data_IF_302771460104
#
_entry.id   IF_302771460104
#
_cell.length_a   1.000
_cell.length_b   1.000
_cell.length_c   1.000
_cell.angle_alpha   90.00
_cell.angle_beta   90.00
_cell.angle_gamma   90.00
#
_symmetry.space_group_name_H-M   'P 1'
#
loop_
_entity.id
_entity.type
_entity.pdbx_description
1 polymer ?
#
# COMPACT_ATOMS: atom_id res chain seq x y z
N UNK A 1 -13.46 5.95 8.35
CA UNK A 1 -12.65 5.23 9.19
C UNK A 1 -11.71 4.33 8.98
N UNK A 2 -11.06 3.81 8.90
CA UNK A 2 -10.50 2.43 8.56
C UNK A 2 -11.10 0.97 9.07
N UNK A 3 -11.57 0.91 9.98
CA UNK A 3 -11.95 -0.47 10.39
C UNK A 3 -13.24 -0.57 9.78
N UNK A 4 -13.98 -1.76 9.38
CA UNK A 4 -14.80 -2.40 8.55
C UNK A 4 -15.20 -2.11 7.30
N UNK A 5 -14.24 -1.06 6.74
CA UNK A 5 -13.87 -1.36 4.73
C UNK A 5 -13.25 -2.51 4.75
N UNK A 6 -13.13 -3.44 4.07
CA UNK A 6 -12.47 -4.12 3.35
C UNK A 6 -12.35 -3.93 2.31
N UNK A 7 -12.60 -3.01 1.25
CA UNK A 7 -12.35 -2.92 -0.15
C UNK A 7 -11.41 -2.38 -0.64
N UNK A 8 -10.30 -2.28 0.35
CA UNK A 8 -9.13 -1.83 0.01
C UNK A 8 -8.04 -2.35 0.59
N UNK A 9 -6.52 -3.19 0.39
CA UNK A 9 -5.49 -2.87 0.92
C UNK A 9 -5.57 -2.42 2.42
N UNK A 10 -5.34 -1.11 2.54
CA UNK A 10 -5.43 -0.29 3.84
C UNK A 10 -6.01 -0.52 4.82
N UNK A 11 -7.87 -1.08 4.03
CA UNK A 11 -8.55 -1.98 5.01
C UNK A 11 -8.45 -3.18 5.72
N UNK A 12 -8.17 -3.81 4.54
CA UNK A 12 -7.97 -5.44 4.90
C UNK A 12 -7.01 -5.47 5.89
N UNK A 13 -5.60 -4.12 5.93
CA UNK A 13 -4.60 -4.06 6.68
C UNK A 13 -5.19 -3.63 8.51
N UNK A 14 -5.79 -2.95 8.10
CA UNK A 14 -6.59 -2.35 9.17
C UNK A 14 -7.52 -3.58 10.18
N UNK A 15 -8.31 -4.01 8.99
CA UNK A 15 -9.13 -5.31 9.65
C UNK A 15 -8.42 -6.51 10.62
N UNK A 16 -7.49 -6.59 9.61
CA UNK A 16 -6.37 -7.80 10.28
C UNK A 16 -5.85 -7.91 11.37
N UNK A 17 -4.92 -6.46 11.47
CA UNK A 17 -5.05 -5.63 12.55
C UNK A 17 -5.09 -5.96 14.20
N UNK A 18 -6.62 -5.07 13.80
CA UNK A 18 -7.75 -5.27 14.85
C UNK A 18 -7.81 -6.25 15.49
N UNK A 19 -8.33 -7.19 14.13
CA UNK A 19 -8.66 -8.83 14.60
C UNK A 19 -7.41 -9.50 15.41
N UNK A 20 -6.05 -9.56 15.08
CA UNK A 20 -5.09 -10.01 15.53
C UNK A 20 -4.63 -9.52 17.03
N UNK A 21 -4.86 -8.48 17.54
CA UNK A 21 -4.84 -7.49 18.34
C UNK A 21 -5.47 -7.68 19.45
N UNK A 22 -7.24 -8.12 18.94
CA UNK A 22 -8.14 -8.68 20.26
C UNK A 22 -8.04 -10.36 20.22
N UNK A 23 -7.42 -11.21 19.45
CA UNK A 23 -6.98 -12.42 19.72
C UNK A 23 -6.11 -12.16 21.06
N UNK A 24 -5.45 -11.47 21.48
CA UNK A 24 -3.98 -11.52 22.33
C UNK A 24 -4.30 -10.42 23.48
N UNK A 25 -5.42 -9.56 23.44
CA UNK A 25 -5.79 -7.88 24.02
C UNK A 25 -5.42 -8.14 24.98
N UNK A 26 -5.58 -9.22 26.03
CA UNK A 26 -5.35 -9.35 27.75
C UNK A 26 -3.97 -9.59 27.37
N UNK A 27 -3.12 -11.05 26.92
CA UNK A 27 -1.91 -11.08 26.85
C UNK A 27 -0.74 -10.09 26.79
N UNK A 28 -1.43 -8.83 26.10
CA UNK A 28 -1.07 -7.69 25.75
C UNK A 28 -1.07 -6.67 26.63
N UNK A 29 -1.72 -7.01 27.88
CA UNK A 29 -2.16 -6.05 29.14
C UNK A 29 -3.53 -5.12 28.87
N UNK A 30 -4.72 -5.68 28.43
CA UNK A 30 -5.53 -5.46 27.90
C UNK A 30 -6.39 -5.62 29.23
N UNK A 31 -7.06 -5.06 29.87
CA UNK A 31 -8.33 -4.63 31.00
C UNK A 31 -9.21 -6.02 30.11
N UNK A 32 -9.19 -6.18 28.96
CA UNK A 32 -10.37 -6.79 28.16
C UNK A 32 -9.82 -8.38 28.00
N UNK A 33 -10.73 -9.66 27.55
CA UNK A 33 -10.54 -10.91 27.83
C UNK A 33 -9.59 -10.96 26.26
N UNK A 34 -9.26 -12.01 25.86
CA UNK A 34 -9.03 -11.88 24.54
C UNK A 34 -10.01 -12.18 23.63
N UNK A 35 -10.43 -12.01 22.26
CA UNK A 35 -11.38 -12.35 21.83
C UNK A 35 -10.98 -12.31 20.50
N UNK A 36 -11.78 -13.17 19.95
CA UNK A 36 -12.01 -13.55 18.21
C UNK A 36 -13.54 -13.02 17.39
N UNK A 37 -13.63 -12.08 17.17
CA UNK A 37 -14.68 -11.10 16.51
C UNK A 37 -15.11 -12.22 15.08
N UNK A 38 -16.70 -12.52 15.22
CA UNK A 38 -17.24 -12.72 13.86
C UNK A 38 -17.19 -11.59 12.55
N UNK A 39 -17.58 -11.79 11.69
CA UNK A 39 -18.03 -10.86 10.59
C UNK A 39 -19.19 -9.74 11.11
N UNK A 40 -20.31 -10.02 11.71
CA UNK A 40 -21.48 -9.63 11.98
C UNK A 40 -20.65 -8.91 13.55
N UNK A 41 -19.82 -9.50 14.02
CA UNK A 41 -19.26 -8.47 15.45
C UNK A 41 -18.81 -7.45 15.00
N UNK A 42 -18.10 -7.44 14.12
CA UNK A 42 -17.40 -5.98 13.25
C UNK A 42 -18.66 -5.18 12.63
N UNK A 43 -19.37 -5.90 12.29
CA UNK A 43 -20.82 -4.51 11.30
C UNK A 43 -21.20 -4.09 12.80
N UNK A 44 -21.34 -4.56 13.92
CA UNK A 44 -22.28 -4.00 15.11
C UNK A 44 -21.13 -3.32 15.58
N UNK A 45 -19.85 -2.91 15.44
CA UNK A 45 -18.79 -2.42 16.25
C UNK A 45 -18.81 -0.83 14.87
N UNK A 46 -18.76 -1.39 13.69
CA UNK A 46 -19.26 -0.31 12.57
C UNK A 46 -19.86 1.04 12.75
N UNK A 47 -21.11 0.26 13.01
CA UNK A 47 -22.41 0.96 13.14
C UNK A 47 -22.28 1.82 14.65
N UNK A 48 -21.65 1.15 16.10
CA UNK A 48 -21.35 1.65 17.24
C UNK A 48 -20.78 3.13 16.94
N UNK A 49 -19.23 2.96 15.83
CA UNK A 49 -18.67 3.85 15.48
C UNK A 49 -18.68 4.45 14.99
N UNK A 50 -20.22 5.03 14.16
CA UNK A 50 -20.83 5.68 13.15
C UNK A 50 -21.48 6.78 14.12
N UNK A 51 -21.97 6.01 15.27
CA UNK A 51 -22.84 6.22 16.33
C UNK A 51 -22.06 7.35 17.14
N UNK A 52 -21.03 7.46 17.51
CA UNK A 52 -20.06 7.76 18.51
C UNK A 52 -19.43 9.01 17.19
N UNK A 53 -18.82 9.09 16.21
CA UNK A 53 -18.53 9.53 15.26
C UNK A 53 -19.86 10.80 14.78
N UNK A 54 -20.92 10.26 15.16
CA UNK A 54 -22.15 11.44 14.53
C UNK A 54 -22.30 11.99 15.59
N UNK A 55 -22.41 11.47 16.94
CA UNK A 55 -22.57 12.37 18.48
C UNK A 55 -21.15 13.15 18.99
N UNK A 56 -19.81 13.07 18.12
CA UNK A 56 -18.92 14.14 18.18
C UNK A 56 -19.07 15.62 17.15
N UNK A 57 -19.73 15.21 16.19
CA UNK A 57 -20.09 15.76 14.98
C UNK A 57 -21.22 16.97 15.80
N UNK A 58 -22.36 16.56 15.93
CA UNK A 58 -23.54 16.98 16.79
C UNK A 58 -22.84 18.02 17.97
N UNK A 59 -21.96 17.55 18.57
CA UNK A 59 -21.53 18.38 19.50
C UNK A 59 -20.86 19.41 19.36
N UNK A 60 -19.95 19.36 18.77
CA UNK A 60 -19.79 20.17 17.74
C UNK A 60 -20.23 21.59 16.85
N UNK A 61 -21.41 21.06 16.12
CA UNK A 61 -22.20 21.84 16.24
C UNK A 61 -23.00 22.62 16.88
N UNK A 62 -23.56 22.22 17.84
CA UNK A 62 -24.00 22.55 19.07
C UNK A 62 -23.38 23.74 19.68
N UNK A 63 -21.93 23.95 18.96
CA UNK A 63 -20.45 24.79 19.98
C UNK A 63 -20.56 25.59 18.22
N UNK A 64 -21.04 26.05 17.45
CA UNK A 64 -21.41 26.91 16.64
C UNK A 64 -19.55 26.69 15.69
N UNK A 65 -19.13 25.22 15.85
CA UNK A 65 -18.50 25.25 14.83
C UNK A 65 -18.72 24.05 13.94
N UNK A 66 -19.26 24.41 13.32
CA UNK A 66 -19.61 23.75 11.67
C UNK A 66 -18.75 22.83 11.07
N UNK A 67 -17.57 23.84 11.17
CA UNK A 67 -16.27 23.49 10.52
C UNK A 67 -15.39 22.60 11.19
N UNK A 68 -15.31 22.18 12.19
CA UNK A 68 -14.58 21.29 12.80
C UNK A 68 -15.70 20.05 13.38
N UNK A 69 -17.25 20.24 12.80
CA UNK A 69 -18.12 19.25 12.87
C UNK A 69 -18.26 18.21 11.70
N UNK A 70 -17.50 19.31 10.39
CA UNK A 70 -16.87 18.59 9.39
C UNK A 70 -16.04 18.14 8.73
N UNK A 71 -14.85 18.60 9.28
CA UNK A 71 -13.41 18.07 9.34
C UNK A 71 -13.30 17.97 10.79
N UNK A 72 -14.33 16.61 11.30
CA UNK A 72 -13.80 16.09 12.92
C UNK A 72 -12.21 16.64 13.06
N UNK A 73 -11.55 17.23 14.11
CA UNK A 73 -10.15 16.73 14.91
C UNK A 73 -10.09 15.38 15.47
N UNK A 74 -8.56 15.52 14.91
CA UNK A 74 -7.66 14.09 15.16
C UNK A 74 -8.85 13.36 16.55
N UNK A 75 -8.38 14.27 17.49
CA UNK A 75 -8.69 13.86 18.99
C UNK A 75 -10.13 13.40 18.93
N UNK A 76 -11.04 13.91 18.63
CA UNK A 76 -12.22 13.93 18.54
C UNK A 76 -12.37 12.55 17.92
N UNK A 77 -12.12 12.03 16.64
CA UNK A 77 -12.11 11.16 16.02
C UNK A 77 -11.53 9.81 16.63
N UNK A 78 -9.99 9.87 17.13
CA UNK A 78 -9.93 8.93 18.29
C UNK A 78 -10.68 8.73 19.69
N UNK A 79 -11.51 9.62 19.89
CA UNK A 79 -12.33 9.77 21.26
C UNK A 79 -13.36 8.98 20.71
N UNK A 80 -14.19 8.84 19.42
CA UNK A 80 -15.13 8.01 19.20
C UNK A 80 -14.68 6.40 18.51
N UNK A 81 -13.26 5.87 18.35
CA UNK A 81 -12.72 4.83 18.06
C UNK A 81 -12.68 4.30 19.71
N UNK A 82 -12.21 5.30 20.85
CA UNK A 82 -11.79 4.63 22.00
C UNK A 82 -13.51 3.60 22.52
N UNK A 83 -14.40 5.33 22.52
CA UNK A 83 -14.95 4.78 22.84
C UNK A 83 -16.02 3.33 22.12
N UNK A 84 -15.99 3.32 20.49
CA UNK A 84 -16.58 2.31 20.18
C UNK A 84 -15.59 1.04 20.88
N UNK A 85 -14.65 0.73 20.52
CA UNK A 85 -13.54 -0.17 20.89
C UNK A 85 -13.99 -0.78 22.43
N UNK A 86 -14.18 0.17 23.63
CA UNK A 86 -14.47 0.44 25.13
C UNK A 86 -16.42 -0.87 24.53
N UNK A 87 -16.61 -0.20 23.96
CA UNK A 87 -18.07 -0.73 24.43
C UNK A 87 -18.28 -1.74 23.63
N UNK A 88 -17.46 -2.64 22.85
CA UNK A 88 -17.22 -3.89 22.51
C UNK A 88 -16.68 -4.70 22.96
N UNK A 89 -16.12 -3.71 23.94
CA UNK A 89 -14.86 -5.10 25.05
C UNK A 89 -13.78 -5.36 24.21
N UNK A 90 -13.41 -4.35 23.50
CA UNK A 90 -11.98 -4.22 23.05
C UNK A 90 -11.16 -3.36 23.00
N UNK A 91 -9.73 -3.35 23.66
CA UNK A 91 -8.39 -2.14 23.63
C UNK A 91 -8.60 -1.38 22.19
N UNK A 92 -8.75 -0.02 22.82
CA UNK A 92 -8.73 1.06 22.17
C UNK A 92 -7.11 0.78 21.13
N UNK A 93 -6.48 0.12 21.28
CA UNK A 93 -5.28 -0.31 20.49
C UNK A 93 -5.56 -1.16 19.33
N UNK A 94 -6.28 -1.53 19.32
CA UNK A 94 -7.24 -2.09 17.80
C UNK A 94 -7.18 -1.44 16.96
N UNK A 95 -7.18 -0.12 17.24
CA UNK A 95 -7.44 0.91 16.05
C UNK A 95 -5.98 0.89 15.37
N UNK A 96 -5.20 1.01 14.16
CA UNK A 96 -3.65 0.95 14.21
C UNK A 96 -2.92 2.24 14.35
N UNK A 97 -4.17 3.26 13.92
CA UNK A 97 -3.91 5.01 13.69
C UNK A 97 -3.37 5.45 15.58
N UNK A 98 -4.43 5.08 16.53
CA UNK A 98 -4.60 5.37 17.79
C UNK A 98 -2.72 5.37 18.65
N UNK A 99 -2.40 4.21 18.25
CA UNK A 99 -0.79 3.76 19.26
C UNK A 99 0.05 5.17 18.90
N UNK A 100 -0.01 5.42 17.62
CA UNK A 100 0.43 6.96 17.24
C UNK A 100 0.33 8.28 17.62
N UNK A 101 -0.67 8.34 17.75
CA UNK A 101 -1.93 9.23 18.00
C UNK A 101 -1.91 9.59 19.49
N UNK A 102 -1.53 8.48 20.14
CA UNK A 102 -1.45 8.46 21.62
C UNK A 102 -0.46 8.86 22.04
N UNK A 103 0.87 7.98 21.22
CA UNK A 103 2.05 8.27 22.00
C UNK A 103 2.92 10.32 21.33
N UNK A 104 2.06 10.57 20.49
CA UNK A 104 2.26 12.03 20.20
C UNK A 104 1.59 13.17 21.06
N UNK A 105 0.16 13.00 21.22
CA UNK A 105 -0.51 13.18 22.58
C UNK A 105 0.37 13.35 23.43
N UNK A 106 0.96 12.41 24.26
CA UNK A 106 1.69 12.24 25.56
C UNK A 106 2.63 13.30 25.60
N UNK A 107 3.41 12.60 24.33
CA UNK A 107 4.65 13.32 24.11
C UNK A 107 4.73 14.93 23.64
N UNK A 108 4.44 15.51 23.00
CA UNK A 108 4.45 16.51 22.06
C UNK A 108 2.89 17.42 22.15
N UNK A 109 1.90 16.62 22.54
CA UNK A 109 0.66 17.29 22.75
C UNK A 109 -0.62 17.10 21.80
N UNK A 110 -1.63 18.33 22.11
CA UNK A 110 -2.55 18.17 21.38
C UNK A 110 -2.00 18.32 19.25
N UNK A 111 -1.43 19.92 19.70
CA UNK A 111 -0.74 20.11 18.54
C UNK A 111 -0.14 19.21 17.41
N UNK A 112 0.52 18.47 17.93
CA UNK A 112 1.64 17.66 17.28
C UNK A 112 0.19 16.01 16.73
N UNK A 113 -0.49 15.55 17.95
CA UNK A 113 -1.32 14.64 17.43
C UNK A 113 -2.24 14.82 16.29
N UNK A 114 -2.93 16.93 15.63
CA UNK A 114 -3.33 16.95 14.99
C UNK A 114 -2.62 16.98 13.69
N UNK A 115 -1.48 17.72 13.84
CA UNK A 115 -1.02 17.20 13.02
C UNK A 115 -0.45 15.84 12.30
N UNK A 116 -0.16 14.90 12.97
CA UNK A 116 -0.34 13.66 12.43
C UNK A 116 -1.02 13.76 11.75
N UNK A 117 -2.06 13.79 12.20
CA UNK A 117 -3.71 13.11 11.89
C UNK A 117 -3.91 13.74 10.54
N UNK A 118 -3.59 15.07 10.54
CA UNK A 118 -3.60 15.75 8.80
C UNK A 118 -3.31 14.84 8.10
N UNK A 119 -1.71 14.86 7.99
CA UNK A 119 -0.54 14.49 7.60
C UNK A 119 -1.15 12.65 6.94
N UNK A 120 -2.01 12.02 8.03
CA UNK A 120 -2.65 10.58 7.74
C UNK A 120 -3.72 10.94 6.97
N UNK A 121 -4.72 11.81 6.92
CA UNK A 121 -5.58 12.29 5.91
C UNK A 121 -5.38 12.76 4.30
N UNK A 122 -4.33 13.46 4.43
CA UNK A 122 -3.59 13.86 2.60
C UNK A 122 -2.77 12.69 2.18
N UNK A 123 -4.05 12.39 1.50
CA UNK A 123 -3.98 11.44 0.48
C UNK A 123 -3.18 11.91 -0.77
N UNK A 124 -2.49 13.34 -0.69
CA UNK A 124 -1.17 13.53 -1.82
C UNK A 124 -0.03 12.74 -2.11
N UNK A 125 -0.24 11.96 -1.15
CA UNK A 125 0.78 10.90 -1.78
C UNK A 125 0.34 9.29 -2.37
N UNK A 126 -0.02 9.56 -3.45
CA UNK A 126 -0.55 8.26 -4.41
C UNK A 126 0.15 7.07 -4.01
N UNK A 127 0.17 5.91 -2.93
CA UNK A 127 0.40 4.55 -3.01
C UNK A 127 1.61 4.01 -2.71
N UNK A 128 2.35 5.05 -2.17
CA UNK A 128 3.77 4.17 -2.09
C UNK A 128 3.79 4.51 -0.35
N UNK A 129 3.66 3.09 0.06
CA UNK A 129 3.77 2.88 1.56
C UNK A 129 3.60 3.67 2.62
N UNK A 130 2.43 3.87 3.49
CA UNK A 130 2.15 4.67 4.23
C UNK A 130 3.06 4.59 5.25
N UNK A 131 3.78 3.30 5.35
CA UNK A 131 4.60 2.88 7.11
C UNK A 131 5.93 4.01 6.53
N UNK A 132 6.23 3.82 4.92
CA UNK A 132 7.32 5.18 5.39
C UNK A 132 7.63 6.43 5.57
N UNK A 133 6.54 7.18 5.25
CA UNK A 133 5.83 8.60 5.97
C UNK A 133 5.97 8.53 7.03
N UNK A 134 5.40 7.27 7.67
CA UNK A 134 4.71 7.13 9.42
C UNK A 134 6.07 7.18 10.04
N UNK A 135 6.93 6.69 9.84
CA UNK A 135 8.46 5.59 10.10
C UNK A 135 9.02 7.20 11.43
N UNK A 136 9.51 7.90 10.43
CA UNK A 136 10.42 9.38 11.12
C UNK A 136 9.08 9.41 12.09
N UNK A 137 7.76 9.62 12.11
CA UNK A 137 7.35 10.04 13.15
C UNK A 137 7.03 9.39 14.37
N UNK A 138 7.17 7.40 13.82
CA UNK A 138 6.47 6.80 14.75
C UNK A 138 7.60 6.69 15.98
N UNK A 139 9.29 6.97 15.31
CA UNK A 139 10.70 7.06 16.31
C UNK A 139 10.20 7.67 16.55
N UNK A 140 9.98 8.97 16.35
CA UNK A 140 10.03 10.32 17.32
C UNK A 140 9.34 10.87 18.34
N UNK A 141 8.12 9.81 18.06
CA UNK A 141 7.14 10.40 19.22
C UNK A 141 7.23 9.01 20.15
N UNK A 142 7.85 7.28 19.65
CA UNK A 142 7.43 6.18 20.50
C UNK A 142 9.22 5.84 20.83
N UNK A 143 9.98 6.16 20.31
CA UNK A 143 11.62 5.98 20.91
C UNK A 143 11.42 4.82 19.63
N UNK A 144 13.14 4.21 19.43
CA UNK A 144 13.54 3.49 18.64
C UNK A 144 12.92 1.94 18.61
N UNK A 145 12.75 1.90 20.35
CA UNK A 145 12.33 -0.12 20.63
C UNK A 145 11.07 0.29 20.65
N UNK A 146 10.12 0.67 20.92
CA UNK A 146 8.66 0.92 20.54
C UNK A 146 8.44 1.08 19.39
N UNK A 147 9.04 2.35 18.66
CA UNK A 147 8.77 2.83 17.17
C UNK A 147 9.06 1.34 16.14
N UNK A 148 9.93 0.91 16.62
CA UNK A 148 10.54 -0.52 15.56
C UNK A 148 9.58 -1.73 15.74
N UNK A 149 8.93 -1.91 16.67
CA UNK A 149 7.43 -3.00 17.04
C UNK A 149 6.71 -2.86 16.63
N UNK A 150 6.09 -1.53 16.45
CA UNK A 150 4.81 -1.37 15.92
C UNK A 150 4.99 -1.43 14.39
N UNK A 151 5.99 -0.69 13.82
CA UNK A 151 6.76 -1.01 12.34
C UNK A 151 6.54 -2.35 11.79
N UNK A 152 7.10 -3.14 12.62
CA UNK A 152 7.59 -4.36 12.40
C UNK A 152 6.23 -5.37 12.38
N UNK A 153 5.08 -4.88 13.46
CA UNK A 153 3.59 -5.65 13.61
C UNK A 153 2.95 -4.92 12.15
N UNK A 154 2.95 -4.01 12.12
CA UNK A 154 2.31 -3.28 10.52
C UNK A 154 3.14 -4.28 8.98
N UNK A 155 4.15 -3.76 9.07
CA UNK A 155 4.75 -4.62 7.81
C UNK A 155 4.62 -5.60 7.55
N UNK A 156 4.71 -6.80 8.84
CA UNK A 156 3.79 -8.04 8.45
C UNK A 156 2.86 -8.13 8.29
N UNK A 157 1.61 -7.32 8.97
CA UNK A 157 0.34 -7.41 8.59
C UNK A 157 -0.02 -7.40 6.94
N UNK A 158 0.74 -6.00 6.63
CA UNK A 158 0.64 -5.72 4.81
C UNK A 158 1.18 -6.72 4.56
N UNK A 159 1.91 -7.20 4.51
CA UNK A 159 2.73 -8.66 3.56
C UNK A 159 1.45 -9.98 3.95
N UNK A 160 1.32 -9.88 5.25
CA UNK A 160 0.18 -10.94 4.91
C UNK A 160 -1.28 -10.55 3.88
N UNK A 161 -1.50 -9.67 4.25
CA UNK A 161 -2.79 -9.02 3.80
C UNK A 161 -2.39 -9.04 2.35
N UNK A 162 -1.58 -8.44 1.42
CA UNK A 162 -0.65 -8.64 0.53
C UNK A 162 -0.65 -10.00 -0.38
N UNK A 163 -0.53 -11.08 0.08
CA UNK A 163 -0.34 -12.64 -0.25
C UNK A 163 -1.40 -13.05 -0.43
N UNK A 164 -2.32 -12.80 1.33
CA UNK A 164 -3.32 -13.72 1.64
C UNK A 164 -4.88 -12.86 1.47
N UNK A 165 -4.99 -11.55 1.71
CA UNK A 165 -5.96 -10.84 1.45
C UNK A 165 -6.93 -10.72 0.38
N UNK A 166 -8.02 -11.05 1.17
CA UNK A 166 -9.40 -10.86 -0.08
C UNK A 166 -10.07 -9.91 0.34
N UNK A 167 -10.86 -9.23 -0.69
CA UNK A 167 -11.42 -8.22 -0.48
C UNK A 167 -13.13 -8.91 -0.55
N UNK A 168 -13.82 -8.12 0.96
CA UNK A 168 -15.00 -8.43 1.56
C UNK A 168 -16.31 -8.50 0.40
N UNK A 169 -16.24 -7.99 -1.04
CA UNK A 169 -17.39 -7.12 -1.44
C UNK A 169 -18.03 -8.52 -2.09
N UNK A 170 -17.50 -9.76 -2.36
CA UNK A 170 -18.03 -11.06 -3.31
C UNK A 170 -18.94 -11.43 -1.86
N UNK A 171 -20.02 -11.72 -1.40
CA UNK A 171 -20.94 -12.59 -0.47
C UNK A 171 -20.84 -14.17 -0.61
N UNK A 172 -20.26 -14.37 -1.69
CA UNK A 172 -19.96 -15.89 -2.27
C UNK A 172 -18.94 -16.10 -1.69
N UNK A 173 -17.84 -15.40 -1.32
CA UNK A 173 -16.49 -16.23 -1.05
C UNK A 173 -16.06 -15.63 -0.23
N UNK A 174 -15.70 -16.25 1.05
CA UNK A 174 -15.18 -16.34 1.98
C UNK A 174 -14.04 -16.70 2.45
N UNK A 175 -13.00 -15.77 2.63
CA UNK A 175 -11.61 -16.73 3.65
C UNK A 175 -10.49 -16.14 2.79
N UNK A 176 -9.20 -16.97 2.49
CA UNK A 176 -8.39 -15.76 2.06
C UNK A 176 -8.03 -16.19 0.58
N UNK A 177 -6.88 -15.83 0.13
CA UNK A 177 -6.79 -16.06 -1.33
C UNK A 177 -5.99 -17.80 -1.61
N UNK A 178 -5.73 -18.04 -0.46
CA UNK A 178 -4.90 -19.81 -0.57
C UNK A 178 -6.32 -20.38 -0.08
N UNK A 179 -7.00 -20.24 0.61
CA UNK A 179 -7.96 -21.18 1.53
C UNK A 179 -9.02 -20.29 2.06
N UNK A 180 -10.53 -20.75 1.18
CA UNK A 180 -11.54 -19.69 1.33
C UNK A 180 -13.21 -20.81 1.01
N UNK A 181 -13.84 -20.69 1.33
CA UNK A 181 -15.40 -21.10 1.05
C UNK A 181 -15.63 -20.25 -0.23
N UNK A 182 -16.73 -21.00 -0.91
CA UNK A 182 -17.42 -20.69 -1.78
C UNK A 182 -18.61 -21.20 -1.83
N UNK A 183 -19.85 -20.23 -1.70
CA UNK A 183 -21.14 -20.37 -2.10
C UNK A 183 -21.71 -21.01 -3.33
N UNK A 184 -22.28 -22.29 -3.62
CA UNK A 184 -23.21 -22.87 -4.71
C UNK A 184 -25.04 -22.41 -4.55
N UNK A 185 -25.50 -21.14 -5.24
CA UNK A 185 -26.81 -20.74 -4.85
C UNK A 185 -27.76 -21.78 -5.38
N UNK A 186 -27.70 -22.49 -6.56
CA UNK A 186 -28.41 -22.80 -7.16
C UNK A 186 -28.37 -24.71 -6.25
N UNK A 187 -27.33 -25.34 -5.76
CA UNK A 187 -27.36 -26.19 -4.68
C UNK A 187 -27.36 -26.09 -3.56
N UNK A 188 -27.43 -24.62 -2.83
CA UNK A 188 -27.41 -24.34 -1.83
C UNK A 188 -26.67 -24.96 -1.08
N UNK A 189 -25.15 -24.99 -1.50
CA UNK A 189 -24.21 -25.33 -0.47
C UNK A 189 -22.79 -24.43 -0.24
N UNK A 190 -22.17 -24.97 0.58
CA UNK A 190 -20.57 -24.38 0.52
C UNK A 190 -19.62 -25.70 0.27
N UNK A 191 -18.91 -25.10 -0.46
CA UNK A 191 -17.57 -25.88 -0.71
C UNK A 191 -15.99 -24.95 -0.66
N UNK A 192 -15.50 -25.90 0.19
CA UNK A 192 -14.01 -25.29 0.89
C UNK A 192 -13.19 -25.27 -0.95
N UNK A 193 -12.07 -24.55 -0.84
CA UNK A 193 -11.04 -24.37 -2.19
C UNK A 193 -9.76 -24.28 -1.28
N UNK A 194 -8.85 -25.03 -1.51
CA UNK A 194 -7.43 -24.67 -1.39
C UNK A 194 -6.61 -24.67 -2.46
N UNK A 195 -5.99 -23.22 -2.86
CA UNK A 195 -4.84 -23.38 -3.90
C UNK A 195 -3.58 -23.37 -3.57
N UNK A 196 -3.32 -23.25 -2.19
CA UNK A 196 -1.73 -23.52 -1.71
C UNK A 196 -1.22 -24.92 -2.41
N UNK A 197 0.27 -24.60 -2.84
CA UNK A 197 1.31 -25.69 -3.17
C UNK A 197 1.30 -26.19 -4.38
N UNK A 198 0.55 -25.29 -5.67
CA UNK A 198 0.39 -25.67 -6.54
C UNK A 198 -0.86 -26.35 -7.07
N UNK A 199 -1.82 -27.24 -6.40
CA UNK A 199 -2.56 -28.30 -6.84
C UNK A 199 -3.86 -27.40 -6.10
N UNK A 200 -5.26 -27.15 -7.05
CA UNK A 200 -6.20 -27.23 -6.60
C UNK A 200 -7.23 -28.15 -5.86
N UNK A 201 -7.37 -28.22 -4.58
CA UNK A 201 -8.76 -29.27 -4.20
C UNK A 201 -9.84 -28.48 -3.65
N UNK A 202 -10.95 -28.99 -3.72
CA UNK A 202 -11.90 -28.79 -3.51
C UNK A 202 -13.14 -29.66 -2.67
N UNK A 203 -13.54 -29.03 -1.59
CA UNK A 203 -14.67 -30.16 -1.06
C UNK A 203 -15.52 -29.70 -0.38
N UNK A 204 -16.71 -30.02 -0.44
CA UNK A 204 -17.93 -29.75 0.33
C UNK A 204 -17.89 -29.69 1.63
N UNK A 205 -18.15 -28.29 2.49
CA UNK A 205 -18.07 -27.99 3.75
C UNK A 205 -19.83 -28.95 4.08
N UNK A 206 -19.66 -29.86 4.94
CA UNK A 206 -20.81 -30.57 5.69
C UNK A 206 -20.58 -30.40 7.22
N UNK A 207 -19.65 -29.50 7.69
CA UNK A 207 -19.64 -29.27 8.96
C UNK A 207 -21.18 -28.22 9.46
N UNK A 208 -22.05 -28.23 10.14
CA UNK A 208 -23.37 -27.48 10.48
C UNK A 208 -22.66 -26.03 11.14
N UNK A 209 -22.08 -26.42 12.26
CA UNK A 209 -20.99 -25.24 12.66
C UNK A 209 -20.42 -24.45 11.70
N UNK A 210 -19.43 -24.52 10.88
CA UNK A 210 -19.16 -24.25 10.03
C UNK A 210 -20.04 -23.60 9.09
N UNK A 211 -21.11 -24.11 8.24
CA UNK A 211 -21.59 -23.78 7.15
C UNK A 211 -22.44 -22.34 8.04
N UNK A 212 -23.40 -22.79 9.22
CA UNK A 212 -23.66 -21.64 9.86
C UNK A 212 -22.82 -20.35 10.05
N UNK A 213 -21.65 -20.57 10.49
CA UNK A 213 -20.44 -19.27 10.12
C UNK A 213 -20.66 -18.47 8.99
N UNK A 214 -20.17 -19.15 7.94
CA UNK A 214 -20.42 -18.59 6.61
C UNK A 214 -21.64 -18.30 5.85
N UNK A 215 -22.58 -18.68 6.52
CA UNK A 215 -24.32 -18.06 6.50
C UNK A 215 -24.29 -16.96 6.52
N UNK A 216 -23.98 -16.82 8.14
CA UNK A 216 -23.90 -15.62 8.90
C UNK A 216 -22.75 -14.47 7.84
N UNK A 217 -22.13 -15.17 8.03
CA UNK A 217 -20.59 -13.75 7.20
C UNK A 217 -21.22 -13.05 5.61
N UNK A 218 -21.88 -14.36 5.03
CA UNK A 218 -22.22 -13.84 3.65
C UNK A 218 -23.75 -13.17 3.82
N UNK A 219 -24.70 -13.43 4.91
CA UNK A 219 -25.98 -12.66 5.06
C UNK A 219 -25.50 -10.90 5.45
N UNK A 220 -24.44 -10.96 6.60
CA UNK A 220 -23.78 -9.74 6.42
C UNK A 220 -23.25 -9.20 5.22
N UNK A 221 -22.51 -9.62 4.07
CA UNK A 221 -21.87 -8.58 2.94
C UNK A 221 -23.11 -8.52 2.23
N UNK A 222 -24.53 -9.74 2.33
CA UNK A 222 -25.54 -9.48 1.32
C UNK A 222 -26.24 -8.10 2.13
N UNK A 223 -26.39 -8.13 3.64
CA UNK A 223 -27.06 -6.50 4.15
C UNK A 223 -26.15 -5.47 3.57
N UNK A 224 -24.49 -5.40 3.99
CA UNK A 224 -23.45 -4.44 3.18
C UNK A 224 -24.19 -3.96 1.54
N UNK A 225 -24.41 -4.64 0.77
CA UNK A 225 -24.61 -4.44 -0.33
C UNK A 225 -25.45 -3.66 -0.62
N UNK A 226 -26.86 -4.14 0.18
CA UNK A 226 -28.34 -3.06 0.23
C UNK A 226 -28.37 -2.08 0.75
N UNK A 227 -27.68 -2.05 1.98
CA UNK A 227 -27.35 -0.72 2.88
C UNK A 227 -26.63 0.16 1.61
N UNK A 228 -25.65 -0.16 1.15
CA UNK A 228 -25.13 0.53 0.29
C UNK A 228 -25.67 1.50 -1.42
N UNK A 229 -27.10 1.09 -1.21
CA UNK A 229 -27.74 0.94 -1.94
C UNK A 229 -28.78 2.29 -1.67
N UNK A 230 -28.74 2.47 0.38
CA UNK A 230 -30.23 3.09 0.30
C UNK A 230 -29.60 4.87 0.75
N UNK A 231 -29.69 5.45 -0.35
CA UNK A 231 -29.47 6.97 -0.33
C UNK A 231 -30.59 7.51 0.21
N UNK A 232 -30.50 8.63 1.20
CA UNK A 232 -31.77 9.74 0.89
C UNK A 232 -31.96 10.12 -0.25
N UNK A 233 -33.65 10.25 -0.53
CA UNK A 233 -33.68 10.90 -1.44
C UNK A 233 -33.54 12.46 -2.34
N UNK A 234 -33.44 13.02 -1.33
CA UNK A 234 -32.78 14.39 -1.72
C UNK A 234 -30.99 14.70 -1.68
N UNK A 235 -30.45 13.22 -1.45
CA UNK A 235 -28.87 13.19 -1.52
C UNK A 235 -28.27 13.59 -2.87
N UNK A 236 -27.90 14.60 -3.44
CA UNK A 236 -27.40 14.56 -4.97
C UNK A 236 -26.28 13.70 -4.88
N UNK A 237 -25.69 13.29 -4.06
CA UNK A 237 -24.47 12.65 -3.98
C UNK A 237 -24.72 10.88 -4.06
N UNK A 238 -24.81 10.61 -4.62
CA UNK A 238 -25.36 9.11 -4.62
C UNK A 238 -24.24 8.13 -4.97
N UNK A 239 -22.69 8.36 -5.69
CA UNK A 239 -21.34 8.06 -5.57
C UNK A 239 -20.89 7.53 -4.09
N UNK A 240 -20.60 6.67 -3.91
CA UNK A 240 -19.91 5.92 -2.56
C UNK A 240 -18.30 6.03 -2.88
N UNK A 241 -17.71 7.78 -2.57
CA UNK A 241 -16.40 7.63 -2.97
C UNK A 241 -15.52 6.25 -2.30
N UNK A 242 -14.89 5.50 -3.68
CA UNK A 242 -14.31 4.44 -3.20
C UNK A 242 -13.31 5.06 -2.19
N UNK A 243 -12.51 4.08 -1.41
CA UNK A 243 -11.66 3.74 -0.99
C UNK A 243 -10.23 4.59 -1.21
N UNK A 244 -9.53 5.11 -0.25
CA UNK A 244 -8.65 5.80 -1.28
C UNK A 244 -7.80 4.84 -2.10
N UNK A 245 -6.82 4.74 -3.41
CA UNK A 245 -6.34 3.32 -3.73
C UNK A 245 -4.74 3.55 -3.30
N UNK A 246 -4.17 1.85 -2.66
CA UNK A 246 -3.18 2.31 -2.70
C UNK A 246 -2.55 1.16 -4.10
N UNK A 247 -1.53 1.82 -4.42
CA UNK A 247 -1.43 1.50 -5.73
C UNK A 247 -0.27 0.08 -5.60
N UNK A 248 -0.15 -0.38 -4.51
CA UNK A 248 0.22 -1.52 -4.35
C UNK A 248 -0.53 -2.85 -4.20
N UNK A 249 -2.39 -2.68 -4.01
CA UNK A 249 -2.88 -3.87 -4.43
C UNK A 249 -4.41 -4.06 -4.84
N UNK A 250 -4.53 -2.96 -4.57
CA UNK A 250 -5.95 -2.63 -5.28
C UNK A 250 -5.98 -2.22 -6.74
N UNK A 251 -5.94 -3.37 -8.04
CA UNK A 251 -5.78 -3.01 -9.04
C UNK A 251 -6.45 -1.70 -9.59
N UNK A 252 -5.83 -1.36 -10.35
CA UNK A 252 -6.71 -0.13 -10.88
C UNK A 252 -7.75 -0.48 -12.17
N UNK A 253 -8.53 0.11 -12.21
CA UNK A 253 -9.48 -0.16 -13.58
C UNK A 253 -8.59 0.33 -14.42
N UNK A 254 -8.57 -0.71 -15.37
CA UNK A 254 -7.88 -0.56 -16.96
C UNK A 254 -7.04 0.89 -17.29
N UNK A 255 -5.91 0.77 -16.89
CA UNK A 255 -4.55 1.30 -17.47
C UNK A 255 -3.30 0.73 -16.96
N UNK A 256 -2.93 -0.09 -18.45
CA UNK A 256 -1.65 -0.76 -18.43
C UNK A 256 -1.09 -1.46 -17.09
N UNK A 257 -1.50 -3.02 -17.01
CA UNK A 257 -0.93 -3.67 -16.15
C UNK A 257 0.54 -3.20 -16.30
N UNK A 258 1.14 -3.36 -14.79
CA UNK A 258 2.44 -3.15 -14.76
C UNK A 258 3.22 -4.62 -15.23
N UNK A 259 4.08 -3.83 -15.61
CA UNK A 259 5.09 -4.81 -17.11
C UNK A 259 5.44 -6.32 -15.67
N UNK A 260 4.66 -7.34 -15.87
CA UNK A 260 5.64 -8.56 -15.55
C UNK A 260 6.72 -8.96 -15.64
N UNK A 261 6.73 -8.88 -17.40
CA UNK A 261 7.72 -9.42 -18.37
C UNK A 261 8.57 -8.08 -18.84
N UNK A 262 9.87 -8.32 -19.18
CA UNK A 262 10.22 -6.91 -20.15
C UNK A 262 10.04 -7.22 -21.35
N UNK A 263 8.95 -8.14 -21.84
CA UNK A 263 8.44 -8.35 -23.26
C UNK A 263 7.23 -7.34 -23.13
N UNK A 264 6.53 -6.99 -21.95
CA UNK A 264 5.27 -5.89 -21.72
C UNK A 264 5.61 -5.00 -22.05
N UNK A 265 7.28 -4.61 -21.67
CA UNK A 265 7.44 -2.90 -22.33
C UNK A 265 7.97 -3.01 -23.60
N UNK A 266 6.42 -2.39 -24.93
CA UNK A 266 6.62 -2.27 -26.02
C UNK A 266 6.79 -0.86 -26.30
N UNK A 267 6.66 -0.79 -27.58
CA UNK A 267 7.38 0.84 -28.28
C UNK A 267 6.23 1.31 -27.39
N UNK A 268 5.00 1.87 -27.09
CA UNK A 268 4.39 2.64 -26.58
C UNK A 268 4.82 3.04 -25.03
N UNK A 269 5.96 2.19 -24.63
CA UNK A 269 6.09 2.17 -23.60
C UNK A 269 7.20 3.12 -23.11
N UNK A 270 6.80 4.27 -21.73
CA UNK A 270 7.98 5.42 -22.01
C UNK A 270 9.52 4.67 -21.42
N UNK A 271 9.45 3.76 -21.20
CA UNK A 271 11.31 2.92 -21.01
C UNK A 271 11.82 2.31 -21.58
N UNK A 272 10.53 1.87 -22.90
CA UNK A 272 11.30 1.39 -24.15
C UNK A 272 12.34 1.63 -24.39
N UNK A 273 12.63 2.82 -25.10
CA UNK A 273 14.01 3.55 -25.16
C UNK A 273 15.05 3.25 -24.00
N UNK A 274 14.78 3.41 -23.07
CA UNK A 274 15.86 2.84 -22.47
C UNK A 274 16.16 1.10 -21.73
N UNK A 275 15.04 0.30 -22.23
CA UNK A 275 15.03 -0.91 -22.55
C UNK A 275 16.11 -1.20 -23.81
N UNK A 276 15.45 -1.13 -24.93
CA UNK A 276 16.74 -1.28 -26.36
C UNK A 276 18.41 -1.06 -25.89
N UNK A 277 18.30 0.16 -25.66
CA UNK A 277 20.17 0.94 -25.05
C UNK A 277 20.41 -0.19 -23.79
N UNK A 278 19.92 -0.66 -22.83
CA UNK A 278 20.05 -1.87 -21.75
C UNK A 278 20.32 -3.13 -22.49
N UNK A 279 19.03 -3.52 -23.00
CA UNK A 279 19.23 -4.67 -24.05
C UNK A 279 20.37 -4.73 -25.41
N UNK A 280 20.82 -3.57 -25.95
CA UNK A 280 22.05 -3.47 -26.50
C UNK A 280 23.46 -4.34 -25.72
N UNK A 281 23.53 -3.40 -24.94
CA UNK A 281 24.67 -2.80 -23.91
C UNK A 281 24.90 -5.03 -23.40
N UNK A 282 23.65 -5.37 -22.75
CA UNK A 282 23.70 -6.53 -21.88
C UNK A 282 24.09 -7.67 -23.17
N UNK A 283 23.57 -7.31 -24.49
CA UNK A 283 23.56 -8.61 -25.40
C UNK A 283 25.32 -8.29 -25.81
N UNK A 284 25.49 -7.37 -25.97
CA UNK A 284 27.04 -7.03 -26.23
C UNK A 284 28.57 -7.38 -25.18
N UNK A 285 27.48 -7.29 -24.06
CA UNK A 285 28.54 -8.10 -23.01
C UNK A 285 28.34 -9.77 -22.94
N UNK A 286 27.36 -9.99 -23.22
CA UNK A 286 27.16 -11.90 -23.42
C UNK A 286 27.76 -12.09 -24.73
N UNK A 287 28.05 -11.57 -26.22
CA UNK A 287 28.67 -11.66 -26.94
C UNK A 287 30.07 -11.61 -26.73
N UNK A 288 30.71 -10.37 -25.85
CA UNK A 288 32.08 -10.80 -25.64
C UNK A 288 32.83 -11.48 -24.38
N UNK A 289 31.68 -12.47 -23.68
CA UNK A 289 32.00 -13.63 -23.07
C UNK A 289 31.48 -14.90 -23.70
N UNK A 290 30.91 -14.98 -25.09
CA UNK A 290 30.78 -16.45 -25.91
C UNK A 290 29.90 -17.17 -25.67
N UNK A 291 28.52 -16.45 -24.85
CA UNK A 291 27.49 -16.52 -24.45
C UNK A 291 26.18 -15.86 -25.29
N UNK A 292 25.08 -16.68 -25.99
CA UNK A 292 24.02 -16.56 -25.87
C UNK A 292 23.41 -15.82 -25.13
N UNK A 293 22.39 -14.91 -25.17
CA UNK A 293 21.00 -14.10 -24.53
C UNK A 293 20.42 -15.18 -23.13
N UNK A 294 20.27 -15.49 -22.39
CA UNK A 294 19.69 -16.27 -21.42
C UNK A 294 18.84 -15.93 -20.45
N UNK A 295 18.19 -16.33 -19.49
CA UNK A 295 17.50 -15.83 -18.34
C UNK A 295 17.81 -14.63 -17.29
N UNK A 296 19.64 -15.48 -17.37
CA UNK A 296 20.54 -14.22 -16.37
C UNK A 296 20.44 -13.54 -16.77
N UNK A 297 20.95 -12.96 -18.57
CA UNK A 297 20.52 -11.52 -19.37
C UNK A 297 19.41 -10.87 -18.87
N UNK A 298 18.44 -11.70 -19.20
CA UNK A 298 17.18 -10.92 -18.78
C UNK A 298 16.96 -10.13 -17.59
N UNK A 299 17.48 -11.30 -16.16
CA UNK A 299 17.69 -10.40 -14.82
C UNK A 299 18.25 -9.49 -14.53
N UNK A 300 19.52 -9.35 -15.32
CA UNK A 300 20.52 -8.06 -15.40
C UNK A 300 20.07 -7.35 -16.53
N UNK A 301 19.25 -7.12 -17.56
CA UNK A 301 18.60 -6.11 -18.40
C UNK A 301 17.56 -5.56 -17.48
N UNK A 302 16.31 -6.35 -16.56
CA UNK A 302 15.46 -5.55 -15.80
C UNK A 302 15.86 -4.72 -14.62
N UNK A 303 17.11 -5.31 -14.00
CA UNK A 303 18.45 -5.04 -13.12
C UNK A 303 18.67 -3.94 -13.51
N UNK A 304 19.54 -3.53 -14.61
CA UNK A 304 20.33 -2.53 -15.31
C UNK A 304 19.31 -1.26 -15.68
N UNK A 305 17.97 -1.53 -15.70
CA UNK A 305 16.99 -0.53 -16.24
C UNK A 305 16.62 -0.04 -14.94
N UNK A 306 16.40 -0.58 -13.87
CA UNK A 306 15.86 -0.13 -12.92
C UNK A 306 16.92 0.75 -11.82
N UNK A 307 18.53 0.25 -12.23
CA UNK A 307 19.52 1.02 -11.25
C UNK A 307 19.17 1.94 -12.15
N UNK A 308 19.26 2.44 -13.18
CA UNK A 308 19.57 3.81 -14.31
C UNK A 308 18.28 4.61 -13.61
N UNK A 309 16.88 4.17 -13.47
CA UNK A 309 15.88 4.78 -12.73
C UNK A 309 16.12 5.66 -11.70
N UNK A 310 16.58 4.73 -10.76
CA UNK A 310 17.13 4.63 -9.61
C UNK A 310 18.14 6.11 -9.45
N UNK A 311 19.16 5.93 -10.00
CA UNK A 311 19.91 7.03 -10.22
C UNK A 311 19.68 8.02 -10.85
N UNK A 312 18.45 8.52 -11.22
CA UNK A 312 18.00 9.12 -12.26
C UNK A 312 18.95 9.37 -13.98
N UNK A 313 19.57 8.72 -14.04
CA UNK A 313 19.41 8.65 -15.57
C UNK A 313 18.45 8.27 -16.50
N UNK A 314 18.55 8.93 -17.97
CA UNK A 314 17.50 9.74 -18.65
C UNK A 314 17.71 8.00 -19.59
N UNK A 315 18.44 7.88 -19.61
CA UNK A 315 19.60 6.76 -21.25
C UNK A 315 20.41 6.18 -20.25
N UNK A 316 20.74 4.68 -21.05
CA UNK A 316 21.88 3.80 -21.49
C UNK A 316 22.75 4.03 -22.09
N UNK A 317 23.69 4.92 -22.43
CA UNK A 317 24.77 5.14 -23.39
C UNK A 317 25.56 3.66 -23.52
N UNK A 318 25.83 3.48 -22.20
CA UNK A 318 27.01 2.34 -21.84
C UNK A 318 26.46 1.30 -20.89
N UNK A 319 26.46 -0.04 -21.01
CA UNK A 319 26.41 -1.07 -19.93
C UNK A 319 27.89 -1.89 -20.01
N UNK A 320 28.04 -1.86 -19.24
CA UNK A 320 29.69 -2.50 -18.90
C UNK A 320 29.58 -3.16 -17.95
N UNK A 321 30.83 -4.10 -17.86
CA UNK A 321 31.96 -4.61 -16.25
C UNK A 321 32.45 -4.21 -16.16
N UNK A 322 33.25 -4.55 -14.84
CA UNK A 322 34.03 -4.03 -14.10
C UNK A 322 35.51 -4.70 -14.92
N UNK A 323 36.27 -3.77 -14.42
CA UNK A 323 38.02 -4.71 -14.80
C UNK A 323 38.25 -4.79 -13.48
N UNK A 324 39.22 -6.42 -13.43
CA UNK A 324 39.90 -6.90 -12.73
C UNK A 324 40.95 -5.44 -12.11
N UNK A 325 41.07 -5.72 -10.60
CA UNK A 325 41.94 -4.80 -9.78
C UNK A 325 42.86 -5.14 -9.15
N UNK A 326 43.61 -5.04 -8.31
CA UNK A 326 44.76 -5.67 -7.31
C UNK A 326 43.18 -6.58 -5.66
N UNK A 327 42.67 -5.88 -5.88
CA UNK A 327 41.28 -6.47 -4.94
C UNK A 327 39.90 -6.80 -5.24
N UNK A 328 39.88 -6.80 -6.87
CA UNK A 328 38.24 -7.24 -6.96
C UNK A 328 38.53 -7.87 -8.37
N UNK A 329 37.89 -8.80 -8.56
CA UNK A 329 37.94 -9.66 -10.07
C UNK A 329 37.22 -9.14 -10.93
N UNK A 330 37.03 -8.97 -12.31
CA UNK A 330 36.90 -8.78 -13.35
C UNK A 330 35.22 -9.45 -13.63
N UNK A 331 34.63 -8.39 -13.60
CA UNK A 331 32.64 -8.45 -13.67
C UNK A 331 32.12 -8.57 -12.55
N UNK A 332 32.77 -8.24 -11.17
CA UNK A 332 32.09 -8.30 -9.77
C UNK A 332 31.11 -7.04 -10.21
N UNK A 333 30.81 -5.70 -10.61
CA UNK A 333 30.01 -4.91 -10.75
C UNK A 333 29.96 -5.02 -12.27
N UNK A 334 28.29 -4.65 -12.43
CA UNK A 334 27.95 -3.93 -13.81
C UNK A 334 27.13 -2.58 -13.67
N UNK A 335 28.17 -1.48 -14.38
CA UNK A 335 27.60 -0.37 -14.61
C UNK A 335 26.62 0.01 -15.65
N UNK A 336 25.78 1.23 -15.41
CA UNK A 336 25.21 1.82 -16.11
C UNK A 336 25.88 3.17 -16.53
N UNK A 337 26.11 3.59 -17.42
CA UNK A 337 26.64 4.94 -17.73
C UNK A 337 25.30 5.50 -19.19
N UNK A 338 25.46 6.90 -18.84
CA UNK A 338 25.34 8.16 -19.65
C UNK A 338 26.19 9.25 -19.82
N UNK A 339 26.53 9.11 -21.32
CA UNK A 339 27.63 10.07 -21.35
C UNK A 339 28.91 9.61 -22.16
N UNK A 340 29.65 9.95 -23.16
CA UNK A 340 30.72 9.31 -23.31
C UNK A 340 31.58 8.65 -22.32
N UNK A 341 32.38 7.32 -22.12
CA UNK A 341 32.99 7.02 -21.04
C UNK A 341 34.43 7.41 -20.75
N UNK A 342 34.95 8.65 -22.09
CA UNK A 342 35.79 9.12 -21.96
C UNK A 342 35.65 10.30 -21.10
N UNK A 343 34.53 10.86 -21.15
CA UNK A 343 34.69 12.43 -20.97
C UNK A 343 34.22 12.55 -19.11
N UNK A 344 34.48 13.22 -18.73
CA UNK A 344 34.59 13.44 -16.82
C UNK A 344 32.96 13.55 -15.76
N UNK A 345 32.29 14.20 -17.40
CA UNK A 345 30.77 14.53 -17.21
C UNK A 345 29.84 13.64 -17.07
N UNK A 346 30.38 12.18 -17.70
CA UNK A 346 29.31 11.11 -17.33
C UNK A 346 28.65 11.10 -16.18
N UNK A 347 27.49 10.71 -16.39
CA UNK A 347 26.62 10.02 -15.10
C UNK A 347 26.80 8.62 -15.09
N UNK A 348 26.63 7.80 -14.15
CA UNK A 348 27.23 6.37 -13.76
C UNK A 348 26.50 5.52 -12.08
N UNK A 349 25.98 4.75 -12.43
CA UNK A 349 25.54 4.14 -11.64
C UNK A 349 26.27 2.59 -11.46
N UNK A 350 25.73 1.85 -10.71
CA UNK A 350 26.82 0.17 -10.46
C UNK A 350 25.98 -0.37 -9.60
N UNK A 351 25.52 -1.98 -9.60
CA UNK A 351 25.49 -2.86 -8.55
C UNK A 351 26.14 -3.94 -8.89
N UNK A 352 26.45 -4.48 -7.55
CA UNK A 352 26.90 -6.16 -7.94
C UNK A 352 26.34 -6.81 -9.09
N UNK A 353 27.05 -7.88 -9.68
CA UNK A 353 26.61 -8.17 -10.88
C UNK A 353 26.06 -9.29 -10.58
N UNK A 354 26.45 -9.96 -9.37
CA UNK A 354 26.13 -11.42 -8.72
C UNK A 354 24.22 -11.45 -8.27
N UNK A 355 24.27 -9.64 -7.30
CA UNK A 355 22.77 -9.30 -7.39
C UNK A 355 22.05 -9.25 -8.62
N UNK A 356 22.42 -8.69 -9.63
CA UNK A 356 22.04 -7.93 -11.05
C UNK A 356 21.52 -9.70 -11.82
N UNK A 357 22.17 -10.82 -11.13
CA UNK A 357 21.21 -11.76 -11.79
C UNK A 357 20.74 -12.58 -11.22
N UNK A 358 20.69 -12.87 -9.63
CA UNK A 358 20.27 -13.58 -9.00
C UNK A 358 18.80 -12.42 -8.63
N UNK A 359 18.01 -10.84 -9.22
CA UNK A 359 16.85 -10.58 -8.83
C UNK A 359 15.98 -10.84 -9.99
N UNK A 360 14.92 -11.42 -9.35
CA UNK A 360 13.81 -12.50 -10.34
C UNK A 360 13.65 -10.81 -11.05
N UNK A 361 13.36 -10.88 -12.75
CA UNK A 361 12.52 -9.73 -13.52
C UNK A 361 11.36 -9.19 -12.94
N UNK A 362 10.71 -9.79 -12.70
CA UNK A 362 9.35 -9.44 -11.84
C UNK A 362 9.44 -8.39 -10.79
N UNK A 363 10.69 -8.66 -9.98
CA UNK A 363 11.08 -7.68 -8.96
C UNK A 363 11.70 -6.49 -8.98
N UNK A 364 12.43 -6.33 -10.52
CA UNK A 364 12.86 -5.51 -10.89
C UNK A 364 12.27 -4.52 -11.40
N UNK A 365 10.78 -4.96 -12.46
CA UNK A 365 10.11 -4.08 -13.16
C UNK A 365 9.10 -3.70 -11.57
N UNK A 366 8.88 -4.27 -10.85
CA UNK A 366 7.92 -3.61 -9.86
C UNK A 366 8.61 -2.15 -9.33
N UNK A 367 9.98 -2.61 -9.03
CA UNK A 367 11.06 -1.82 -8.75
C UNK A 367 11.36 -0.42 -9.31
N UNK A 368 11.27 -1.14 -11.29
CA UNK A 368 11.75 0.23 -12.53
C UNK A 368 10.16 0.92 -11.79
N UNK A 369 9.26 0.72 -12.19
CA UNK A 369 7.63 1.64 -11.91
C UNK A 369 7.85 2.49 -10.85
N UNK A 370 8.39 2.36 -9.74
CA UNK A 370 8.41 3.09 -8.89
C UNK A 370 9.48 3.94 -8.84
N UNK A 371 10.74 3.71 -9.23
CA UNK A 371 11.44 4.72 -9.64
C UNK A 371 11.20 5.43 -10.76
N UNK A 372 10.32 5.05 -11.44
CA UNK A 372 9.47 5.91 -12.89
C UNK A 372 8.56 6.96 -12.33
N UNK A 373 7.69 6.80 -11.50
CA UNK A 373 6.64 7.27 -10.88
C UNK A 373 7.39 8.80 -10.41
N UNK A 374 7.99 8.39 -9.58
CA UNK A 374 9.01 9.41 -8.25
C UNK A 374 9.28 10.09 -9.37
N UNK A 375 10.11 9.91 -10.51
CA UNK A 375 10.48 11.13 -11.37
C UNK A 375 9.44 11.90 -12.16
N UNK A 376 8.86 11.70 -12.87
CA UNK A 376 7.38 12.16 -12.87
C UNK A 376 6.64 13.39 -12.33
N UNK A 377 6.51 13.05 -11.41
CA UNK A 377 5.92 13.54 -9.73
C UNK A 377 7.34 14.72 -10.09
N UNK A 378 8.11 14.26 -9.97
CA UNK A 378 9.40 15.19 -9.38
C UNK A 378 9.77 16.26 -10.18
N UNK A 379 9.31 16.00 -11.77
CA UNK A 379 9.24 16.98 -13.04
C UNK A 379 7.56 17.63 -13.41
N UNK A 380 6.67 17.26 -12.93
CA UNK A 380 5.88 18.34 -12.68
C UNK A 380 5.63 19.40 -11.49
N UNK A 381 6.10 18.76 -10.27
CA UNK A 381 5.95 19.58 -9.40
C UNK A 381 7.47 20.81 -9.89
N UNK A 382 8.54 20.32 -10.14
CA UNK A 382 9.11 21.48 -11.08
C UNK A 382 9.09 22.51 -11.88
N UNK A 383 8.03 21.64 -13.01
CA UNK A 383 7.39 23.02 -13.92
C UNK A 383 6.26 23.70 -13.72
N UNK A 384 5.72 23.43 -12.20
CA UNK A 384 4.24 24.00 -11.52
C UNK A 384 5.32 24.66 -10.65
N UNK A 385 6.09 24.85 -10.06
CA UNK A 385 7.19 26.08 -9.72
C UNK A 385 7.59 26.74 -10.61
N UNK A 386 8.11 26.81 -11.50
CA UNK A 386 8.70 27.51 -12.39
C UNK A 386 7.22 27.99 -13.19
N UNK A 387 6.14 27.89 -13.29
CA UNK A 387 5.03 28.50 -13.83
C UNK A 387 4.30 29.32 -12.67
N UNK A 388 4.05 29.13 -11.59
CA UNK A 388 4.26 30.06 -10.36
C UNK A 388 4.83 30.93 -10.26
N UNK A 389 6.65 30.56 -10.34
CA UNK A 389 7.17 31.94 -10.26
C UNK A 389 6.94 32.61 -11.32
N UNK A 390 7.12 32.30 -12.36
CA UNK A 390 6.88 33.27 -13.81
C UNK A 390 5.66 34.14 -13.39
N UNK A 391 4.32 33.76 -13.21
CA UNK A 391 2.96 34.61 -12.59
C UNK A 391 3.59 35.51 -11.94
N UNK A 392 4.44 35.06 -10.75
CA UNK A 392 4.86 36.21 -9.79
C UNK A 392 5.66 36.91 -10.33
N UNK A 393 6.59 37.07 -11.18
CA UNK A 393 7.43 37.71 -11.95
C UNK A 393 6.87 38.50 -13.03
N UNK A 394 5.95 38.04 -13.44
CA UNK A 394 4.76 38.95 -14.54
C UNK A 394 4.08 39.82 -13.88
N UNK A 395 3.23 39.31 -12.71
CA UNK A 395 2.52 40.37 -11.84
C UNK A 395 3.67 41.80 -11.15
N UNK A 396 4.86 41.27 -10.97
CA UNK A 396 5.68 42.24 -10.62
C UNK A 396 6.12 43.10 -11.49
N UNK A 397 6.08 42.91 -12.92
CA UNK A 397 6.65 43.59 -13.59
C UNK A 397 5.50 44.58 -14.38
N UNK A 398 4.05 44.50 -14.28
CA UNK A 398 2.87 45.13 -14.15
C UNK A 398 2.58 46.18 -13.20
N UNK A 399 3.37 46.18 -11.77
CA UNK A 399 2.63 47.12 -11.22
C UNK A 399 4.11 48.52 -10.35
N UNK A 400 5.51 47.93 -11.36
CA UNK A 400 6.45 48.73 -11.77
C UNK A 400 6.08 50.11 -12.89
#
# INVERSE_FOLDING_TARGET
MGVVRNDSLPGQVANSYAQDYARSQHDNGSRFANADLTERQWEEFGQTLLTKDLELRQSWLRRDRPDLALNLPGASVMLAHDRAFEQHRLDPNCWTPRVLLQAALEKSGPQKLEQIWTNMLDNAYVGANRISNTGYETFAQMGLAAGSQYLAKLGTTEAIQMLEGRSAVDPNVIGSNSFYAMYFEKEQKWVNVSAGGGHLSMREETNPGRIAELDDARAVRLERQQKATQFHENDPHHSITRSPFTASADGMPERTQAPSRLADIGPDHRDYALLQQVRAGVNAIDAHAGRTPDENSERLIASVMTLARQNNLDRADHVVLSRQTADSPAGRNVFVVQGELNNPAHLRAHMPTDVAVQTPVEQSLHRLEVASADREQALAQSQQQEMDNRQRESASMRMG
#
